data_IF_345168491301
#
_entry.id   IF_345168491301
#
_cell.length_a   1.000
_cell.length_b   1.000
_cell.length_c   1.000
_cell.angle_alpha   90.00
_cell.angle_beta   90.00
_cell.angle_gamma   90.00
#
_symmetry.space_group_name_H-M   'P 1'
#
loop_
_entity.id
_entity.type
_entity.pdbx_description
1 polymer ?
#
# COMPACT_ATOMS: atom_id res chain seq x y z
N UNK A 1 -13.11 2.60 -8.84
CA UNK A 1 -12.73 2.03 -7.95
C UNK A 1 -14.14 1.17 -7.16
N UNK A 2 -13.59 -0.09 -6.88
CA UNK A 2 -14.49 -1.22 -6.31
C UNK A 2 -13.89 -0.83 -4.52
N UNK A 3 -15.46 -0.53 -4.08
CA UNK A 3 -15.52 -0.57 -2.52
C UNK A 3 -16.22 -1.44 -1.18
N UNK A 4 -15.48 -1.71 -1.12
CA UNK A 4 -16.53 -3.26 0.07
C UNK A 4 -15.46 -2.93 1.66
N UNK A 5 -15.90 -3.90 2.56
CA UNK A 5 -15.51 -3.98 3.98
C UNK A 5 -15.07 -4.99 4.17
N UNK A 6 -13.75 -5.22 4.92
CA UNK A 6 -13.06 -5.37 5.55
C UNK A 6 -13.28 -5.93 6.92
N UNK A 7 -13.20 -7.18 7.68
CA UNK A 7 -13.61 -6.84 9.19
C UNK A 7 -14.56 -6.19 9.71
N UNK A 8 -14.94 -5.67 10.54
CA UNK A 8 -15.69 -4.90 11.31
C UNK A 8 -15.61 -3.57 10.70
N UNK A 9 -14.31 -2.83 11.25
CA UNK A 9 -14.07 -1.47 11.45
C UNK A 9 -12.95 -0.83 9.87
N UNK A 10 -13.42 -1.40 8.79
CA UNK A 10 -12.52 -1.11 7.96
C UNK A 10 -13.10 -1.37 6.42
N UNK A 11 -13.05 -0.24 5.73
CA UNK A 11 -13.51 -0.18 4.29
C UNK A 11 -12.24 -0.29 3.29
N UNK A 12 -11.83 -0.84 2.27
CA UNK A 12 -11.11 -0.69 1.50
C UNK A 12 -11.80 -0.10 -0.04
N UNK A 13 -11.17 0.90 -0.38
CA UNK A 13 -11.40 1.53 -1.90
C UNK A 13 -10.11 0.70 -2.57
N UNK A 14 -10.51 -0.03 -3.20
CA UNK A 14 -9.82 -0.97 -4.06
C UNK A 14 -9.59 -0.35 -5.54
N UNK A 15 -8.48 0.05 -5.77
CA UNK A 15 -8.13 0.34 -7.46
C UNK A 15 -6.85 -0.84 -7.81
N UNK A 16 -6.70 -0.32 -9.30
CA UNK A 16 -5.63 -1.45 -9.60
C UNK A 16 -5.14 -0.67 -10.91
N UNK A 17 -3.53 -0.63 -10.74
CA UNK A 17 -3.11 -0.16 -12.48
C UNK A 17 -2.49 -1.74 -13.01
N UNK A 18 -2.60 -1.93 -14.35
CA UNK A 18 -1.74 -2.71 -15.38
C UNK A 18 -0.85 -2.30 -15.54
N UNK A 19 0.43 -3.08 -15.65
CA UNK A 19 1.66 -3.28 -15.53
C UNK A 19 2.03 -4.44 -16.26
N UNK A 20 2.24 -3.73 -17.96
CA UNK A 20 2.85 -4.84 -18.84
C UNK A 20 3.62 -5.94 -19.04
N UNK A 21 3.58 -7.03 -18.58
CA UNK A 21 4.64 -7.85 -18.70
C UNK A 21 4.94 -8.48 -17.33
N UNK A 22 3.91 -7.62 -16.22
CA UNK A 22 4.19 -8.02 -14.79
C UNK A 22 2.85 -8.64 -14.11
N UNK A 23 1.69 -7.78 -14.58
CA UNK A 23 0.17 -8.19 -13.99
C UNK A 23 -0.52 -6.98 -13.52
N UNK A 24 -1.67 -7.26 -12.91
CA UNK A 24 -2.23 -6.34 -12.38
C UNK A 24 -2.05 -5.96 -11.20
N UNK A 25 -1.43 -4.78 -10.49
CA UNK A 25 -0.89 -4.70 -9.56
C UNK A 25 -2.60 -4.01 -8.63
N UNK A 26 -3.03 -4.07 -7.54
CA UNK A 26 -3.74 -3.54 -6.47
C UNK A 26 -2.95 -2.35 -6.15
N UNK A 27 -3.96 -1.39 -5.82
CA UNK A 27 -3.60 -0.23 -5.18
C UNK A 27 -5.32 0.29 -4.47
N UNK A 28 -4.82 0.08 -3.35
CA UNK A 28 -5.51 0.25 -2.32
C UNK A 28 -5.58 1.74 -1.01
N UNK A 29 -6.67 1.89 -0.96
CA UNK A 29 -6.66 2.89 -0.04
C UNK A 29 -7.54 2.18 1.22
N UNK A 30 -7.63 2.98 2.46
CA UNK A 30 -8.79 2.44 3.48
C UNK A 30 -9.05 3.42 4.32
N UNK A 31 -10.37 2.64 4.49
CA UNK A 31 -11.18 3.58 5.35
C UNK A 31 -11.19 2.94 7.25
N UNK A 32 -10.22 3.65 8.32
CA UNK A 32 -10.44 2.66 9.58
C UNK A 32 -11.95 3.56 10.52
N UNK A 33 -12.64 3.04 10.57
CA UNK A 33 -13.45 3.88 11.52
C UNK A 33 -13.61 3.32 12.94
N UNK A 34 -11.84 4.07 13.49
CA UNK A 34 -12.19 4.69 14.93
C UNK A 34 -13.12 5.57 15.23
N UNK A 35 -13.19 5.76 16.57
CA UNK A 35 -13.80 7.09 17.31
C UNK A 35 -13.44 8.35 16.36
N UNK A 36 -12.21 8.58 16.02
CA UNK A 36 -11.46 9.05 15.41
C UNK A 36 -10.96 9.13 14.52
N UNK A 37 -11.63 8.67 12.33
CA UNK A 37 -11.30 8.30 11.56
C UNK A 37 -10.36 8.50 10.32
N UNK A 38 -9.99 7.69 10.74
CA UNK A 38 -8.58 7.31 9.56
C UNK A 38 -8.69 6.89 8.44
N UNK A 39 -8.35 7.64 7.29
CA UNK A 39 -7.98 7.57 6.05
C UNK A 39 -6.61 7.07 5.73
N UNK A 40 -6.18 5.89 5.06
CA UNK A 40 -4.73 5.08 4.95
C UNK A 40 -4.64 5.60 3.30
N UNK A 41 -3.63 6.28 3.10
CA UNK A 41 -3.28 6.49 1.53
C UNK A 41 -4.27 7.28 1.06
N UNK A 42 -4.55 7.52 -0.06
CA UNK A 42 -5.23 8.28 -1.07
C UNK A 42 -5.15 8.00 -2.65
N UNK A 43 -5.05 6.94 -2.89
CA UNK A 43 -5.17 6.20 -3.99
C UNK A 43 -4.31 6.83 -5.28
N UNK A 44 -4.47 6.39 -6.38
CA UNK A 44 -3.71 6.48 -7.42
C UNK A 44 -4.30 8.19 -7.90
N UNK A 45 -3.38 8.77 -8.35
CA UNK A 45 -3.47 9.98 -9.04
C UNK A 45 -3.49 10.81 -10.44
N UNK A 46 -5.03 9.11 -11.08
CA UNK A 46 -5.08 9.60 -11.84
C UNK A 46 -6.13 10.44 -12.46
N UNK A 47 -6.63 11.09 -13.66
CA UNK A 47 -7.71 11.73 -14.22
C UNK A 47 -8.92 11.65 -13.97
N UNK A 48 -9.17 10.53 -14.32
CA UNK A 48 -10.73 9.26 -14.30
C UNK A 48 -10.51 8.96 -13.60
N UNK A 49 -10.04 9.01 -11.86
CA UNK A 49 -9.96 8.46 -10.72
C UNK A 49 -10.34 9.51 -9.68
N UNK A 50 -11.72 9.17 -9.63
CA UNK A 50 -12.43 11.06 -8.20
C UNK A 50 -12.15 9.84 -6.64
N UNK A 51 -10.88 10.45 -6.04
CA UNK A 51 -10.82 9.49 -5.30
C UNK A 51 -11.79 10.35 -4.09
N UNK A 52 -11.85 11.62 -3.80
CA UNK A 52 -12.85 12.19 -2.88
C UNK A 52 -14.49 11.76 -2.92
N UNK A 53 -14.78 11.67 -4.02
CA UNK A 53 -16.07 10.90 -4.60
C UNK A 53 -16.18 9.33 -4.07
N UNK A 54 -15.38 8.95 -4.50
CA UNK A 54 -15.28 7.79 -3.87
C UNK A 54 -15.43 7.56 -2.23
N UNK A 55 -14.37 8.27 -1.42
CA UNK A 55 -14.82 8.09 -0.27
C UNK A 55 -15.81 8.78 -0.06
N UNK A 56 -16.43 9.52 -0.29
CA UNK A 56 -17.76 10.14 0.25
C UNK A 56 -18.62 9.57 0.62
N UNK A 57 -19.11 8.12 -0.61
CA UNK A 57 -19.71 7.25 -0.59
C UNK A 57 -19.80 6.18 0.40
N UNK A 58 -18.43 6.26 1.72
CA UNK A 58 -18.11 5.80 2.52
C UNK A 58 -18.50 6.23 3.92
N UNK A 59 -17.68 7.70 4.01
CA UNK A 59 -17.76 8.57 5.06
C UNK A 59 -17.89 9.67 4.67
N UNK A 60 -18.01 10.95 5.25
CA UNK A 60 -18.19 11.94 5.48
C UNK A 60 -17.09 12.60 5.36
N UNK A 61 -16.30 13.59 4.44
CA UNK A 61 -14.92 13.89 4.32
C UNK A 61 -14.62 14.65 5.30
N UNK A 62 -15.70 15.52 5.89
CA UNK A 62 -15.55 16.56 7.00
C UNK A 62 -15.74 15.72 8.37
N UNK A 63 -15.81 14.64 8.48
CA UNK A 63 -16.19 12.98 9.93
C UNK A 63 -14.36 12.94 10.09
N UNK A 64 -13.40 13.00 9.19
CA UNK A 64 -11.95 12.65 8.79
C UNK A 64 -11.31 13.23 9.71
N UNK A 65 -10.38 12.37 10.60
CA UNK A 65 -9.34 13.46 11.72
C UNK A 65 -8.23 13.47 11.44
N UNK A 66 -7.68 12.31 10.38
CA UNK A 66 -6.44 11.50 10.37
C UNK A 66 -6.38 11.00 8.81
N UNK A 67 -5.34 11.79 8.00
CA UNK A 67 -4.83 10.85 6.86
C UNK A 67 -3.54 10.45 7.15
N UNK A 68 -3.47 8.90 7.19
CA UNK A 68 -2.23 8.06 6.95
C UNK A 68 -1.69 8.18 6.29
N UNK A 69 -0.69 8.38 5.18
CA UNK A 69 0.18 8.29 4.22
C UNK A 69 1.14 7.37 4.48
N UNK A 70 1.11 6.12 4.12
CA UNK A 70 2.35 5.31 4.34
C UNK A 70 3.66 5.49 3.43
N UNK A 71 3.57 6.55 2.27
CA UNK A 71 4.84 6.85 2.35
C UNK A 71 4.45 7.79 0.56
N UNK A 72 5.10 8.98 0.14
CA UNK A 72 5.35 10.16 -1.00
C UNK A 72 4.23 9.71 -2.05
N UNK A 73 4.51 8.31 -2.56
CA UNK A 73 4.55 7.54 -3.79
C UNK A 73 3.30 8.26 -4.09
N UNK A 74 2.80 8.58 -5.69
CA UNK A 74 2.30 9.14 -6.51
C UNK A 74 0.34 8.19 -6.15
N UNK A 75 0.52 6.88 -5.96
CA UNK A 75 -0.11 5.80 -6.25
C UNK A 75 -0.49 5.50 -4.66
N UNK A 76 -0.41 6.39 -3.11
CA UNK A 76 -0.51 6.51 -2.14
C UNK A 76 -1.12 8.28 -1.89
N UNK A 77 -0.76 8.83 -2.83
CA UNK A 77 -1.28 10.55 -2.21
C UNK A 77 -1.82 10.97 -3.43
N UNK A 78 -2.18 10.56 -4.32
CA UNK A 78 -3.26 10.69 -5.78
C UNK A 78 -4.32 11.57 -5.20
N UNK A 79 -4.94 11.30 -4.42
CA UNK A 79 -5.98 12.75 -3.86
C UNK A 79 -6.06 13.51 -2.59
N UNK A 80 -4.30 13.32 -2.21
CA UNK A 80 -4.57 14.07 -0.97
C UNK A 80 -4.60 15.20 -0.73
N UNK A 81 -4.39 15.72 -2.07
CA UNK A 81 -4.95 17.55 -1.58
C UNK A 81 -6.47 17.70 -2.02
N UNK A 82 -6.93 17.23 -2.45
CA UNK A 82 -8.11 17.36 -2.84
C UNK A 82 -9.15 16.54 -1.52
N UNK A 83 -8.77 15.98 -1.18
CA UNK A 83 -8.72 15.32 0.30
C UNK A 83 -8.78 16.60 1.71
N UNK A 84 -7.57 16.88 1.21
CA UNK A 84 -7.28 18.10 2.75
C UNK A 84 -7.79 19.26 2.46
N UNK A 85 -8.83 19.55 1.12
CA UNK A 85 -9.33 20.65 0.75
C UNK A 85 -10.78 20.28 1.42
N UNK A 86 -12.02 18.95 1.20
CA UNK A 86 -12.77 18.23 1.66
C UNK A 86 -12.72 17.84 3.12
N UNK A 87 -11.73 17.96 3.57
CA UNK A 87 -11.62 17.51 5.20
C UNK A 87 -11.29 18.90 6.19
N UNK A 88 -11.72 19.49 6.23
CA UNK A 88 -11.02 20.74 6.78
C UNK A 88 -10.47 20.83 8.49
N UNK A 89 -10.70 19.30 9.04
CA UNK A 89 -10.15 18.68 10.19
C UNK A 89 -9.40 17.74 10.15
N UNK A 90 -9.23 17.34 9.18
CA UNK A 90 -8.20 16.47 9.38
C UNK A 90 -6.51 16.38 9.22
N UNK A 91 -5.95 16.01 9.69
CA UNK A 91 -4.57 16.27 9.79
C UNK A 91 -3.59 15.00 8.83
N UNK A 92 -2.44 15.35 8.51
CA UNK A 92 -1.75 14.25 7.66
C UNK A 92 -0.64 13.98 8.77
N UNK A 93 -0.59 12.84 8.91
CA UNK A 93 0.38 11.66 9.31
C UNK A 93 1.26 11.14 8.63
N UNK A 94 2.59 11.70 8.43
CA UNK A 94 3.97 11.16 8.21
C UNK A 94 4.69 11.31 8.86
N UNK A 95 5.99 11.34 7.86
CA UNK A 95 7.32 11.17 8.50
C UNK A 95 7.84 12.89 8.09
N UNK A 96 9.01 13.13 8.88
CA UNK A 96 9.47 14.48 8.23
C UNK A 96 10.17 14.40 6.90
N UNK A 97 10.88 13.34 6.16
CA UNK A 97 11.25 12.87 4.95
C UNK A 97 10.04 13.50 4.23
N UNK A 98 8.67 12.68 4.76
CA UNK A 98 7.57 12.84 3.69
C UNK A 98 6.83 14.13 3.38
N UNK A 99 7.14 14.76 4.64
CA UNK A 99 7.00 16.46 4.76
C UNK A 99 7.67 16.59 3.09
N UNK A 100 8.94 16.79 3.55
CA UNK A 100 10.05 17.26 2.33
C UNK A 100 9.53 17.15 0.98
N UNK A 101 9.03 15.52 0.86
CA UNK A 101 8.87 14.94 -0.53
C UNK A 101 7.67 15.60 -1.27
N UNK A 102 6.77 15.46 -0.42
CA UNK A 102 4.99 16.22 -0.83
C UNK A 102 5.13 17.64 -1.19
N UNK A 103 5.89 18.35 -0.14
CA UNK A 103 6.10 19.90 -0.58
C UNK A 103 6.91 20.12 -1.86
N UNK A 104 7.45 19.23 -2.41
CA UNK A 104 7.65 19.57 -3.48
C UNK A 104 6.82 19.39 -4.67
N UNK A 105 5.83 18.68 -4.54
CA UNK A 105 4.60 18.51 -5.40
C UNK A 105 3.75 20.49 -5.21
N UNK A 106 3.31 20.46 -3.61
CA UNK A 106 2.24 21.58 -3.14
C UNK A 106 2.54 21.65 -1.72
N UNK A 107 3.08 22.89 -1.63
CA UNK A 107 3.32 22.81 0.11
C UNK A 107 1.98 22.62 1.05
N UNK A 108 2.47 21.73 1.64
CA UNK A 108 1.33 21.24 2.78
C UNK A 108 1.35 22.37 3.89
N UNK A 109 -0.42 22.08 4.77
CA UNK A 109 -0.34 23.31 5.65
C UNK A 109 0.28 22.84 6.86
N UNK A 110 1.07 23.07 7.65
CA UNK A 110 2.02 22.54 8.34
C UNK A 110 1.38 22.15 9.41
N UNK A 111 0.19 23.56 9.74
CA UNK A 111 0.03 23.21 10.88
C UNK A 111 -1.54 21.74 11.26
N UNK A 112 -1.57 21.64 10.02
CA UNK A 112 -2.12 19.99 10.29
C UNK A 112 -1.50 19.20 9.63
N UNK A 113 -0.17 18.93 9.63
CA UNK A 113 0.77 18.00 10.02
C UNK A 113 0.59 17.00 11.29
N UNK A 114 1.01 15.59 11.31
CA UNK A 114 1.41 15.27 12.56
C UNK A 114 2.71 14.21 12.06
N UNK A 115 3.49 14.31 12.48
CA UNK A 115 4.46 14.22 12.17
C UNK A 115 4.98 12.55 13.27
N UNK A 116 5.31 11.21 12.61
CA UNK A 116 5.20 10.17 13.24
C UNK A 116 6.50 9.14 12.50
N UNK A 117 7.12 9.02 13.38
CA UNK A 117 8.38 8.06 13.24
C UNK A 117 7.79 6.92 13.30
N UNK A 118 8.60 5.75 13.03
CA UNK A 118 8.47 4.05 13.57
C UNK A 118 8.91 4.25 14.74
N UNK A 119 8.27 3.27 15.68
CA UNK A 119 8.59 3.33 17.06
C UNK A 119 7.35 3.85 18.14
N UNK A 120 6.59 4.63 17.71
CA UNK A 120 6.32 6.16 18.23
C UNK A 120 4.40 5.43 17.27
N UNK A 121 3.53 5.99 18.58
CA UNK A 121 2.08 5.66 18.65
C UNK A 121 1.05 6.50 17.95
N UNK A 122 -0.06 6.67 17.58
CA UNK A 122 -1.20 7.36 17.17
C UNK A 122 -2.25 7.36 18.19
N UNK A 123 -2.83 8.00 19.10
CA UNK A 123 -5.03 7.66 19.76
C UNK A 123 -5.37 8.41 18.60
N UNK A 124 -6.46 7.27 18.28
CA UNK A 124 -7.36 7.73 17.47
C UNK A 124 -8.69 7.45 18.33
N UNK A 125 -8.60 7.81 19.59
CA UNK A 125 -9.67 7.86 20.64
C UNK A 125 -10.40 6.58 21.40
N UNK A 126 -10.82 5.60 20.28
CA UNK A 126 -10.68 4.10 20.87
C UNK A 126 -9.64 3.15 20.82
N UNK A 127 -8.55 3.32 19.92
CA UNK A 127 -7.40 2.43 20.15
C UNK A 127 -5.99 3.18 19.92
N UNK A 128 -5.07 2.42 19.82
CA UNK A 128 -3.83 2.83 19.26
C UNK A 128 -3.35 2.58 18.31
N UNK A 129 -2.67 3.28 17.02
CA UNK A 129 -2.01 3.25 15.83
C UNK A 129 -0.45 3.00 15.87
N UNK A 130 0.20 1.70 16.45
CA UNK A 130 1.45 1.50 16.42
C UNK A 130 2.45 1.53 15.36
N UNK A 131 2.84 2.56 15.26
CA UNK A 131 3.80 2.74 13.96
C UNK A 131 5.22 2.06 13.64
N UNK A 132 5.87 1.31 13.07
CA UNK A 132 6.44 0.28 12.33
C UNK A 132 7.27 0.47 11.18
N UNK A 133 8.04 0.37 10.74
CA UNK A 133 9.15 0.33 9.69
C UNK A 133 8.40 -1.18 9.21
N UNK A 134 7.94 -1.87 7.78
CA UNK A 134 7.59 -2.52 6.95
C UNK A 134 9.01 -3.37 6.58
N UNK A 135 9.50 -4.43 6.93
CA UNK A 135 9.82 -4.86 6.29
C UNK A 135 11.12 -4.67 4.88
N UNK A 136 10.24 -4.54 3.79
CA UNK A 136 10.63 -3.95 2.75
C UNK A 136 9.93 -2.52 2.17
N UNK A 137 10.45 -1.64 1.96
CA UNK A 137 9.91 -0.49 1.51
C UNK A 137 10.87 -0.10 0.23
N UNK A 138 10.34 0.85 -0.56
CA UNK A 138 10.58 1.45 -1.74
C UNK A 138 11.38 3.19 -1.30
N UNK A 139 10.51 3.50 0.03
CA UNK A 139 10.75 4.70 0.65
C UNK A 139 11.59 5.05 1.78
N UNK A 140 12.48 5.89 1.85
CA UNK A 140 12.47 5.89 3.12
C UNK A 140 11.75 6.60 4.30
N UNK A 141 11.27 7.27 3.13
CA UNK A 141 9.49 7.85 4.36
C UNK A 141 8.79 7.11 4.92
N UNK A 142 8.81 5.60 4.13
CA UNK A 142 7.75 4.43 4.39
C UNK A 142 7.55 3.93 6.33
N UNK A 143 6.24 4.12 6.96
CA UNK A 143 5.52 3.85 7.70
C UNK A 143 4.55 3.11 7.82
N UNK A 144 4.11 2.00 8.05
CA UNK A 144 3.09 1.28 8.37
C UNK A 144 2.19 1.44 9.57
N UNK A 145 1.58 0.76 9.93
CA UNK A 145 1.12 0.96 11.37
C UNK A 145 0.68 -0.69 11.94
N UNK A 146 0.01 -0.90 13.24
CA UNK A 146 -0.61 -1.87 13.54
C UNK A 146 -1.25 -1.27 14.68
N UNK A 147 -2.64 -1.54 14.30
CA UNK A 147 -3.69 -1.50 15.35
C UNK A 147 -4.10 -2.62 16.06
N UNK A 148 -3.62 -2.29 17.09
CA UNK A 148 -3.97 -3.33 18.36
C UNK A 148 -5.19 -4.18 18.56
N UNK A 149 -5.92 -3.91 18.36
CA UNK A 149 -8.11 -3.67 18.54
C UNK A 149 -8.17 -5.10 17.56
N UNK A 150 -7.54 -4.49 16.53
CA UNK A 150 -8.34 -5.48 15.09
C UNK A 150 -7.31 -6.15 14.68
N UNK A 151 -6.17 -6.41 14.99
CA UNK A 151 -4.93 -6.94 15.36
C UNK A 151 -4.25 -7.07 13.59
N UNK A 152 -4.56 -5.76 12.99
CA UNK A 152 -4.00 -5.67 11.47
C UNK A 152 -3.33 -5.09 11.53
N UNK A 153 -2.15 -5.28 10.71
CA UNK A 153 -1.11 -4.83 10.21
C UNK A 153 -1.18 -3.75 8.54
N UNK A 154 -1.59 -2.93 8.42
CA UNK A 154 -1.08 -2.07 7.55
C UNK A 154 0.33 -1.81 6.57
N UNK A 155 0.97 -2.26 5.62
CA UNK A 155 1.82 -2.30 5.59
C UNK A 155 2.79 -1.46 4.37
N UNK A 156 1.74 -0.63 3.94
CA UNK A 156 2.66 0.09 2.93
C UNK A 156 2.32 -0.70 1.76
N UNK A 157 3.19 -1.07 0.84
CA UNK A 157 3.61 -1.41 -0.24
C UNK A 157 4.33 -3.18 -0.05
N UNK A 158 4.79 -3.24 1.46
CA UNK A 158 5.48 -4.84 1.90
C UNK A 158 4.21 -5.77 1.66
N UNK A 159 4.69 -6.78 1.42
CA UNK A 159 3.44 -7.85 0.69
C UNK A 159 2.68 -7.62 -0.35
N UNK A 160 2.94 -6.41 -1.39
CA UNK A 160 2.64 -6.99 -2.55
C UNK A 160 2.96 -7.83 -3.69
N UNK A 161 1.75 -7.62 -4.24
CA UNK A 161 1.80 -9.01 -5.57
C UNK A 161 1.06 -8.72 -6.55
N UNK A 162 1.80 -8.25 -7.67
CA UNK A 162 0.90 -8.26 -9.14
C UNK A 162 0.52 -9.49 -9.93
N UNK A 163 -1.07 -9.55 -9.95
CA UNK A 163 -1.34 -10.69 -10.09
C UNK A 163 -1.96 -10.70 -11.62
N UNK A 164 -1.99 -12.05 -12.29
CA UNK A 164 -2.49 -12.09 -13.69
C UNK A 164 -3.92 -12.04 -14.02
N UNK A 165 -5.03 -11.37 -13.36
CA UNK A 165 -5.94 -10.91 -13.56
C UNK A 165 -6.85 -9.62 -13.08
N UNK A 166 -7.32 -8.96 -13.48
CA UNK A 166 -7.66 -7.90 -12.91
C UNK A 166 -8.86 -8.11 -11.41
N UNK A 167 -9.54 -9.52 -11.78
CA UNK A 167 -10.44 -9.64 -11.01
C UNK A 167 -9.97 -9.99 -9.75
N UNK A 168 -8.58 -10.83 -9.97
CA UNK A 168 -7.88 -11.17 -8.31
C UNK A 168 -7.54 -10.16 -7.87
N UNK A 169 -6.63 -8.84 -8.90
CA UNK A 169 -6.57 -7.50 -8.25
C UNK A 169 -7.87 -7.06 -7.53
N UNK A 170 -8.77 -7.40 -7.72
CA UNK A 170 -9.97 -6.83 -7.49
C UNK A 170 -10.60 -7.77 -6.40
N UNK A 171 -10.22 -9.07 -5.53
CA UNK A 171 -10.74 -9.87 -4.99
C UNK A 171 -11.09 -9.59 -3.68
N UNK A 172 -11.81 -9.47 -2.76
CA UNK A 172 -12.12 -9.16 -1.56
C UNK A 172 -11.27 -10.03 0.02
N UNK A 173 -10.46 -10.77 -1.03
CA UNK A 173 -9.77 -12.05 -0.16
C UNK A 173 -8.31 -12.16 -0.62
N UNK A 174 -7.63 -12.57 -0.02
CA UNK A 174 -5.94 -13.31 -1.00
C UNK A 174 -5.74 -14.07 -0.98
N UNK A 175 -6.95 -15.29 -0.24
CA UNK A 175 -7.14 -16.71 -0.15
C UNK A 175 -8.07 -17.07 -1.49
N UNK A 176 -8.09 -16.05 -2.33
CA UNK A 176 -8.90 -16.15 -3.46
C UNK A 176 -7.89 -16.22 -4.72
N UNK A 177 -6.48 -16.01 -4.10
CA UNK A 177 -5.41 -16.29 -5.41
C UNK A 177 -4.90 -18.05 -4.81
N UNK A 178 -4.55 -18.59 -5.89
CA UNK A 178 -3.86 -19.83 -5.79
C UNK A 178 -1.95 -19.31 -5.30
N UNK A 179 -2.01 -20.63 -3.85
CA UNK A 179 -0.75 -20.26 -2.84
C UNK A 179 0.72 -19.82 -3.74
N UNK A 180 0.32 -20.83 -4.73
CA UNK A 180 2.11 -20.44 -5.53
C UNK A 180 2.05 -19.13 -6.84
N UNK A 181 0.65 -18.84 -7.31
CA UNK A 181 0.52 -17.59 -7.77
C UNK A 181 0.78 -16.55 -6.82
N UNK A 182 0.63 -16.38 -5.74
CA UNK A 182 0.57 -15.54 -4.50
C UNK A 182 2.29 -15.86 -4.62
N UNK A 183 2.65 -16.82 -3.70
CA UNK A 183 3.82 -16.57 -3.56
C UNK A 183 4.67 -16.30 -4.31
N UNK A 184 4.72 -16.18 -5.90
CA UNK A 184 5.57 -16.03 -6.91
C UNK A 184 5.25 -14.40 -7.35
N UNK A 185 4.24 -13.99 -7.00
CA UNK A 185 3.89 -12.51 -7.47
C UNK A 185 4.66 -11.73 -6.33
N UNK A 186 4.61 -12.10 -4.72
CA UNK A 186 5.44 -11.85 -3.90
C UNK A 186 6.15 -11.50 -3.81
N UNK A 187 6.98 -12.54 -4.48
CA UNK A 187 8.76 -12.33 -4.69
C UNK A 187 9.09 -11.50 -5.60
N UNK A 188 8.33 -11.65 -7.01
CA UNK A 188 8.72 -10.79 -7.97
C UNK A 188 8.16 -9.35 -7.42
N UNK A 189 7.09 -8.65 -6.59
CA UNK A 189 7.11 -7.38 -6.33
C UNK A 189 8.05 -7.04 -5.12
N UNK A 190 8.59 -8.15 -4.05
CA UNK A 190 9.56 -7.89 -3.24
C UNK A 190 10.71 -7.37 -4.34
N UNK A 191 11.17 -7.88 -5.17
CA UNK A 191 12.07 -7.50 -6.59
C UNK A 191 12.20 -6.18 -6.95
N UNK A 192 10.96 -5.88 -7.23
CA UNK A 192 10.54 -4.97 -7.96
C UNK A 192 10.55 -3.32 -7.61
N UNK A 193 9.61 -3.56 -6.20
CA UNK A 193 9.94 -2.76 -5.70
C UNK A 193 11.21 -2.09 -4.51
N UNK A 194 11.47 -3.45 -4.09
CA UNK A 194 12.79 -3.25 -3.37
C UNK A 194 14.33 -4.26 -3.32
N UNK A 195 14.55 -3.55 -4.74
CA UNK A 195 15.61 -4.16 -5.26
C UNK A 195 16.84 -4.54 -4.05
N UNK A 196 17.22 -3.40 -3.19
CA UNK A 196 18.75 -3.58 -2.45
C UNK A 196 17.99 -4.65 -1.40
N UNK A 197 17.01 -5.36 -1.60
CA UNK A 197 17.25 -6.68 -0.34
C UNK A 197 17.92 -8.02 -0.87
N UNK A 198 18.37 -7.59 -1.96
CA UNK A 198 20.28 -8.83 -2.81
C UNK A 198 21.04 -8.45 -2.29
N UNK A 199 21.12 -7.41 -1.37
CA UNK A 199 22.36 -6.64 -0.91
C UNK A 199 22.64 -6.49 1.02
N UNK A 200 21.65 -7.00 1.47
CA UNK A 200 21.36 -6.97 2.97
C UNK A 200 22.01 -7.81 4.03
N UNK A 201 22.25 -7.77 4.74
CA UNK A 201 22.42 -8.75 5.88
C UNK A 201 21.39 -9.35 6.27
N UNK A 202 21.35 -10.55 5.63
CA UNK A 202 20.61 -11.57 5.82
C UNK A 202 19.64 -11.64 6.86
N UNK A 203 20.79 -12.20 8.16
CA UNK A 203 20.29 -12.21 9.64
C UNK A 203 19.66 -11.10 10.16
N UNK A 204 20.03 -9.81 9.49
CA UNK A 204 19.25 -8.56 10.08
C UNK A 204 18.01 -8.31 9.15
N UNK A 205 18.02 -8.63 7.96
CA UNK A 205 17.20 -8.92 7.09
C UNK A 205 15.69 -9.60 8.07
N UNK A 206 16.28 -10.73 8.25
CA UNK A 206 15.04 -11.60 8.79
C UNK A 206 14.64 -11.52 10.17
N UNK A 207 15.04 -10.40 11.01
CA UNK A 207 15.09 -9.70 12.48
C UNK A 207 14.00 -8.60 11.78
N UNK A 208 14.02 -7.86 10.79
CA UNK A 208 12.51 -6.83 10.56
C UNK A 208 11.41 -8.33 10.44
N UNK A 209 11.54 -9.10 8.97
CA UNK A 209 10.16 -10.25 9.15
C UNK A 209 9.89 -10.53 10.44
N UNK A 210 10.89 -11.13 11.23
CA UNK A 210 10.32 -11.43 12.50
C UNK A 210 9.36 -10.73 13.25
N UNK A 211 9.71 -9.19 13.52
CA UNK A 211 9.11 -8.30 14.13
C UNK A 211 7.75 -8.03 13.93
N UNK A 212 7.25 -8.20 12.65
CA UNK A 212 5.83 -8.20 12.15
C UNK A 212 5.38 -9.66 12.57
N UNK A 213 6.23 -10.85 12.61
CA UNK A 213 5.22 -11.91 13.47
C UNK A 213 5.31 -11.51 14.95
N UNK A 214 6.04 -11.08 15.64
CA UNK A 214 5.85 -10.83 16.59
C UNK A 214 4.88 -10.00 17.45
N UNK A 215 4.26 -9.08 16.40
CA UNK A 215 2.70 -8.51 16.51
C UNK A 215 1.91 -9.73 16.16
N UNK A 216 1.86 -10.77 15.70
CA UNK A 216 1.48 -11.42 15.29
C UNK A 216 -0.39 -11.08 14.78
N UNK A 217 -0.17 -10.80 13.76
CA UNK A 217 -1.65 -9.83 13.16
C UNK A 217 -2.20 -10.79 12.63
N UNK A 218 -3.96 -10.71 12.91
CA UNK A 218 -4.78 -11.82 11.98
C UNK A 218 -4.79 -11.12 10.77
N UNK A 219 -4.65 -9.76 10.22
CA UNK A 219 -4.92 -9.35 9.09
C UNK A 219 -3.76 -8.55 8.72
N UNK A 220 -3.35 -8.73 7.39
CA UNK A 220 -2.20 -7.93 6.78
C UNK A 220 -3.14 -7.13 5.84
N UNK A 221 -2.68 -5.43 5.53
CA UNK A 221 -3.86 -4.85 4.92
C UNK A 221 -2.34 -4.03 4.07
N UNK A 222 -2.01 -4.32 3.01
CA UNK A 222 -0.86 -3.90 1.46
C UNK A 222 -1.85 -2.94 0.51
N UNK A 223 -1.63 -1.84 0.04
CA UNK A 223 -1.64 -0.95 -1.20
C UNK A 223 -1.61 -1.90 -2.15
N UNK A 224 -0.83 -3.20 -2.01
CA UNK A 224 -0.70 -3.64 -3.18
C UNK A 224 -1.11 -5.21 -3.41
N UNK A 225 -1.92 -5.60 -2.16
CA UNK A 225 -2.34 -6.78 -1.76
C UNK A 225 -4.02 -6.91 -1.55
N UNK A 226 -4.75 -7.84 -2.22
CA UNK A 226 -6.28 -7.80 -1.96
C UNK A 226 -5.91 -8.18 0.10
N UNK A 227 -7.10 -8.20 1.04
CA UNK A 227 -7.09 -7.98 1.92
C UNK A 227 -6.21 -9.39 2.57
N UNK A 228 -4.93 -9.97 3.40
CA UNK A 228 -5.05 -11.20 3.73
C UNK A 228 -5.25 -11.53 4.97
N UNK A 229 -6.09 -12.40 4.86
CA UNK A 229 -6.53 -12.79 6.30
C UNK A 229 -6.07 -14.39 6.46
N UNK A 230 -5.74 -14.34 7.89
CA UNK A 230 -5.35 -15.67 8.64
C UNK A 230 -3.77 -15.99 7.67
N UNK A 231 -3.04 -15.16 6.69
CA UNK A 231 -2.29 -15.47 5.70
C UNK A 231 -0.90 -15.47 6.78
N UNK A 232 -0.53 -14.41 7.54
CA UNK A 232 0.20 -13.98 8.03
C UNK A 232 1.68 -14.63 7.84
N UNK A 233 1.47 -15.92 8.46
CA UNK A 233 2.63 -16.73 8.43
C UNK A 233 3.10 -17.18 6.79
N UNK A 234 1.94 -17.52 6.04
CA UNK A 234 2.39 -17.96 4.58
C UNK A 234 3.23 -16.67 4.17
N UNK A 235 2.76 -15.51 4.40
CA UNK A 235 3.16 -14.27 3.73
C UNK A 235 4.80 -13.74 3.99
N UNK A 236 4.97 -13.91 6.00
CA UNK A 236 6.05 -13.58 5.88
C UNK A 236 6.95 -15.40 5.49
N UNK A 237 7.01 -16.61 5.48
CA UNK A 237 8.06 -17.02 4.85
C UNK A 237 8.47 -16.98 3.45
N UNK A 238 7.49 -16.22 2.49
CA UNK A 238 7.56 -16.19 1.41
C UNK A 238 8.39 -14.84 1.34
N UNK A 239 7.94 -13.64 2.31
CA UNK A 239 9.20 -12.81 2.66
C UNK A 239 10.63 -13.14 2.71
N UNK A 240 10.48 -14.11 3.71
CA UNK A 240 12.12 -14.61 4.38
C UNK A 240 12.69 -14.64 2.87
N UNK A 241 12.35 -15.17 1.83
CA UNK A 241 13.39 -15.81 1.19
C UNK A 241 13.41 -14.94 -0.58
N UNK A 242 13.01 -13.47 0.26
CA UNK A 242 13.51 -12.08 -1.28
C UNK A 242 14.99 -12.12 -1.00
N UNK A 243 15.61 -12.14 0.08
CA UNK A 243 16.89 -11.87 -0.68
C UNK A 243 18.12 -12.88 -1.55
N UNK A 244 17.38 -14.11 -1.71
CA UNK A 244 17.98 -15.05 -2.30
C UNK A 244 16.61 -15.68 -3.61
N UNK A 245 15.95 -14.87 -3.65
CA UNK A 245 14.93 -14.82 -4.88
C UNK A 245 15.51 -14.41 -6.10
N UNK A 246 15.63 -14.85 -7.46
CA UNK A 246 16.28 -13.91 -9.12
C UNK A 246 16.08 -12.51 -8.63
N UNK A 247 16.99 -11.69 -8.78
CA UNK A 247 16.98 -10.10 -9.32
C UNK A 247 15.65 -9.56 -10.27
N UNK A 248 14.87 -8.98 -10.09
CA UNK A 248 13.93 -8.12 -10.91
C UNK A 248 15.07 -7.83 -11.97
N UNK A 249 15.02 -8.24 -13.79
CA UNK A 249 15.40 -7.04 -14.61
C UNK A 249 14.03 -6.44 -15.70
N UNK A 250 14.19 -5.44 -15.18
CA UNK A 250 13.14 -4.42 -16.00
C UNK A 250 13.29 -5.02 -17.94
N UNK A 251 12.55 -4.69 -18.19
CA UNK A 251 12.23 -4.70 -19.52
C UNK A 251 13.27 -3.42 -20.13
N UNK A 252 14.27 -3.59 -21.22
CA UNK A 252 14.99 -2.80 -21.79
C UNK A 252 14.37 -2.09 -22.91
N UNK A 253 14.66 -1.28 -23.93
CA UNK A 253 14.40 -0.36 -25.10
C UNK A 253 14.07 -1.41 -25.98
N UNK A 254 14.52 -2.13 -26.48
CA UNK A 254 14.31 -3.95 -27.82
C UNK A 254 13.02 -4.24 -27.03
N UNK A 255 13.08 -4.80 -26.03
CA UNK A 255 11.40 -5.50 -25.37
C UNK A 255 10.65 -4.03 -25.17
N UNK A 256 10.90 -2.64 -24.75
CA UNK A 256 9.28 -1.75 -25.20
C UNK A 256 8.81 -1.67 -27.13
N UNK A 257 10.23 -1.67 -27.62
CA UNK A 257 9.39 -1.43 -29.28
C UNK A 257 9.09 -2.77 -29.87
N UNK A 258 9.41 -4.12 -29.06
CA UNK A 258 8.67 -5.62 -29.54
C UNK A 258 7.23 -4.99 -28.99
N UNK A 259 7.02 -4.84 -27.19
CA UNK A 259 5.63 -4.37 -27.24
C UNK A 259 4.74 -3.63 -28.03
N UNK A 260 5.47 -2.24 -28.32
CA UNK A 260 4.51 -1.40 -28.78
C UNK A 260 4.52 -1.99 -30.09
N UNK A 261 5.17 -2.61 -30.92
CA UNK A 261 4.90 -3.18 -32.14
C UNK A 261 3.94 -4.04 -32.12
N UNK A 262 3.57 -5.29 -30.99
CA UNK A 262 2.45 -6.29 -30.92
C UNK A 262 1.12 -5.24 -30.61
N UNK A 263 1.04 -4.06 -30.18
CA UNK A 263 0.07 -3.04 -29.99
C UNK A 263 -0.19 -2.16 -31.26
N UNK A 264 0.01 -1.89 -32.45
CA UNK A 264 -0.12 -1.52 -33.76
C UNK A 264 -1.01 -2.14 -33.99
N UNK A 265 -2.31 -1.61 -34.64
CA UNK A 265 -3.15 -2.54 -35.59
C UNK A 265 -2.59 -2.86 -36.70
N UNK A 266 -2.93 -4.06 -37.46
CA UNK A 266 -2.05 -4.35 -38.49
C UNK A 266 -2.98 -3.01 -39.59
N UNK A 267 -1.61 -2.70 -40.54
CA UNK A 267 -1.91 -1.57 -41.51
C UNK A 267 -3.44 -2.15 -42.28
N UNK A 268 -4.77 -1.24 -42.45
CA UNK A 268 -5.45 -2.31 -43.48
C UNK A 268 -5.45 -2.06 -44.82
N UNK A 269 -5.28 -3.63 -45.05
CA UNK A 269 -4.85 -4.11 -46.73
C UNK A 269 -5.36 -3.08 -47.76
#
# INVERSE_FOLDING_TARGET
MHIYRTGQDITVLNDHLEAPGIGFLPANAFVLHAREPVVVDTGLGLPDRDFVRALASVIDPADIRWIWLTHPDRDHTGGLFDLLDAAPLARVVTTFLGVGILSTERPLPLDRVYLLNPGQSLDVGDRRLHAFRPPLYDSPATVGFYDDRTRTCFTSDCFGAPLPTADLARTGDARDIPADELRAAQLLWANVDSPWVHIVNTGQYLQTVRSIQHLDPDVILSTHLPPAIGLTTQLLDTLAQAPGADPFTGPDQQALEQMLAAFQPAAPA
#
